data_IF_295968429515
#
_entry.id   IF_295968429515
#
_cell.length_a   1.000
_cell.length_b   1.000
_cell.length_c   1.000
_cell.angle_alpha   90.00
_cell.angle_beta   90.00
_cell.angle_gamma   90.00
#
_symmetry.space_group_name_H-M   'P 1'
#
loop_
_entity.id
_entity.type
_entity.pdbx_description
1 polymer ?
#
# COMPACT_ATOMS: atom_id res chain seq x y z
N UNK A 1 3.76 27.82 -4.10
CA UNK A 1 1.93 27.11 -4.54
C UNK A 1 2.07 25.77 -4.89
N UNK A 2 2.40 25.01 -4.31
CA UNK A 2 2.60 23.21 -4.45
C UNK A 2 2.42 22.27 -3.24
N UNK A 3 0.64 22.69 -3.44
CA UNK A 3 -0.53 21.30 -2.72
C UNK A 3 -0.89 20.90 -4.17
N UNK A 4 -1.56 20.11 -4.12
CA UNK A 4 -2.71 19.84 -4.90
C UNK A 4 -2.44 18.81 -6.07
N UNK A 5 -1.76 17.41 -6.26
CA UNK A 5 -1.88 16.53 -6.96
C UNK A 5 -2.11 15.05 -5.38
N UNK A 6 -1.90 15.10 -4.37
CA UNK A 6 -1.62 14.12 -3.46
C UNK A 6 -3.12 14.12 -2.78
N UNK A 7 -3.58 15.31 -2.53
CA UNK A 7 -5.08 15.44 -1.91
C UNK A 7 -6.40 14.75 -2.81
N UNK A 8 -6.58 15.50 -4.15
CA UNK A 8 -7.18 14.66 -5.09
C UNK A 8 -7.14 13.24 -5.26
N UNK A 9 -6.03 12.79 -5.14
CA UNK A 9 -5.96 11.23 -5.55
C UNK A 9 -6.31 10.67 -3.64
N UNK A 10 -5.64 11.01 -2.72
CA UNK A 10 -6.18 10.57 -1.71
C UNK A 10 -7.44 10.42 -1.47
N UNK A 11 -8.21 11.68 -1.53
CA UNK A 11 -9.34 11.75 -1.37
C UNK A 11 -10.26 10.69 -2.36
N UNK A 12 -10.01 10.66 -3.57
CA UNK A 12 -10.84 10.20 -4.83
C UNK A 12 -10.21 8.04 -3.74
N UNK A 13 -8.85 8.05 -3.09
CA UNK A 13 -8.92 6.47 -2.98
C UNK A 13 -9.98 6.10 -1.65
N UNK A 14 -10.08 7.22 -0.54
CA UNK A 14 -10.70 7.20 0.66
C UNK A 14 -12.24 7.12 0.06
N UNK A 15 -12.58 7.81 -0.80
CA UNK A 15 -13.89 7.30 -1.25
C UNK A 15 -14.24 6.13 -2.37
N UNK A 16 -13.43 5.28 -2.54
CA UNK A 16 -13.44 4.31 -3.00
C UNK A 16 -13.35 3.11 -1.96
N UNK A 17 -13.36 3.15 -0.37
CA UNK A 17 -12.67 2.26 0.48
C UNK A 17 -11.83 1.43 0.17
N UNK A 18 -10.75 1.79 -0.23
CA UNK A 18 -9.72 1.15 -0.57
C UNK A 18 -8.63 1.46 0.33
N UNK A 19 -8.17 0.50 1.01
CA UNK A 19 -6.76 0.27 2.08
C UNK A 19 -5.66 -0.80 1.51
N UNK A 20 -4.94 0.01 0.97
CA UNK A 20 -3.39 -0.80 0.52
C UNK A 20 -2.79 -0.54 1.87
N UNK A 21 -3.18 -1.93 2.15
CA UNK A 21 -1.65 -2.27 3.92
C UNK A 21 -0.73 -3.50 3.15
N UNK A 22 -0.28 -2.83 3.50
CA UNK A 22 1.52 -4.03 2.68
C UNK A 22 1.64 -3.67 1.41
N UNK A 23 3.04 -3.87 1.35
CA UNK A 23 4.14 -3.56 0.01
C UNK A 23 3.43 -4.25 -1.20
N UNK A 24 2.77 -5.11 -1.62
CA UNK A 24 1.81 -5.96 -2.30
C UNK A 24 0.52 -5.45 -2.63
N UNK A 25 -0.36 -4.78 -1.54
CA UNK A 25 -1.61 -4.32 -1.98
C UNK A 25 -1.62 -3.12 -2.63
N UNK A 26 -0.59 -2.55 -3.28
CA UNK A 26 -0.75 -1.56 -4.09
C UNK A 26 -0.50 -2.09 -5.45
N UNK A 27 -0.54 -3.10 -6.16
CA UNK A 27 -0.60 -4.07 -7.01
C UNK A 27 -2.51 -3.99 -7.50
N UNK A 28 -3.03 -4.90 -6.45
CA UNK A 28 -4.58 -5.08 -6.27
C UNK A 28 -5.23 -3.98 -6.48
N UNK A 29 -4.88 -2.86 -5.37
CA UNK A 29 -5.31 -1.24 -5.65
C UNK A 29 -5.21 -0.87 -6.88
N UNK A 30 -3.80 -0.60 -7.67
CA UNK A 30 -3.75 -0.39 -8.90
C UNK A 30 -4.63 -1.19 -10.31
N UNK A 31 -5.01 -2.79 -10.08
CA UNK A 31 -5.76 -2.80 -10.55
C UNK A 31 -7.25 -2.53 -10.47
N UNK A 32 -7.31 -2.22 -9.09
CA UNK A 32 -8.64 -1.60 -9.02
C UNK A 32 -9.28 -0.26 -9.79
N UNK A 33 -8.59 0.21 -9.61
CA UNK A 33 -8.31 1.65 -10.14
C UNK A 33 -8.21 1.49 -11.26
N UNK A 34 -7.75 0.89 -12.08
CA UNK A 34 -7.68 1.03 -13.62
C UNK A 34 -9.33 0.56 -14.04
N UNK A 35 -10.10 -0.40 -13.13
CA UNK A 35 -11.32 -0.67 -13.21
C UNK A 35 -12.10 -0.06 -13.48
N UNK A 36 -11.74 1.03 -12.39
CA UNK A 36 -12.84 2.48 -11.91
C UNK A 36 -12.50 3.14 -13.12
N UNK A 37 -11.51 3.91 -13.66
CA UNK A 37 -11.11 4.32 -14.59
C UNK A 37 -11.58 4.27 -16.03
N UNK A 38 -11.40 2.95 -16.42
CA UNK A 38 -11.63 2.25 -17.25
C UNK A 38 -12.67 1.51 -17.56
N UNK A 39 -12.72 0.02 -17.34
CA UNK A 39 -13.35 -1.54 -17.47
C UNK A 39 -12.61 -2.44 -17.47
N UNK A 40 -13.60 -3.53 -16.66
CA UNK A 40 -13.01 -4.81 -15.95
C UNK A 40 -12.27 -5.30 -17.01
N UNK A 41 -12.68 -5.70 -18.16
CA UNK A 41 -11.63 -5.86 -19.39
C UNK A 41 -10.18 -4.96 -19.74
N UNK A 42 -10.59 -3.93 -19.52
CA UNK A 42 -8.72 -3.34 -19.89
C UNK A 42 -8.14 -3.84 -18.13
N UNK A 43 -8.49 -3.66 -16.96
CA UNK A 43 -7.85 -4.38 -15.91
C UNK A 43 -7.71 -5.30 -15.89
N UNK A 44 -8.42 -6.26 -16.56
CA UNK A 44 -8.19 -7.95 -16.68
C UNK A 44 -6.57 -8.08 -17.92
N UNK A 45 -6.72 -7.18 -18.93
CA UNK A 45 -6.36 -7.20 -19.86
C UNK A 45 -4.10 -6.59 -19.22
N UNK A 46 -4.49 -5.91 -18.65
CA UNK A 46 -3.60 -5.19 -17.56
C UNK A 46 -2.90 -6.35 -16.48
N UNK A 47 -3.41 -7.15 -15.58
CA UNK A 47 -3.20 -8.37 -14.83
C UNK A 47 -3.18 -9.70 -16.06
N UNK A 48 -3.04 -9.91 -16.95
CA UNK A 48 -2.89 -10.78 -18.03
C UNK A 48 -1.34 -10.10 -18.11
N UNK A 49 -1.13 -9.20 -19.07
CA UNK A 49 0.18 -8.12 -19.78
C UNK A 49 1.18 -8.31 -18.36
N UNK A 50 0.66 -8.14 -17.22
CA UNK A 50 2.17 -8.36 -15.86
C UNK A 50 1.85 -9.70 -14.91
N UNK A 51 0.99 -10.62 -16.23
CA UNK A 51 1.48 -11.90 -15.77
C UNK A 51 1.12 -12.27 -14.18
N UNK A 52 0.26 -11.25 -13.46
CA UNK A 52 -0.17 -11.06 -11.64
C UNK A 52 -1.27 -12.29 -11.45
N UNK A 53 -0.91 -12.88 -11.48
CA UNK A 53 -1.27 -14.48 -10.76
C UNK A 53 -0.69 -14.50 -9.34
N UNK A 54 -0.63 -14.10 -8.39
CA UNK A 54 0.25 -14.32 -7.23
C UNK A 54 -0.12 -15.88 -6.52
N UNK A 55 1.14 -16.48 -6.25
CA UNK A 55 1.08 -17.85 -5.54
C UNK A 55 2.04 -17.76 -4.36
N UNK A 56 2.09 -16.88 -3.11
CA UNK A 56 2.89 -16.91 -2.36
C UNK A 56 3.28 -18.59 -1.63
N UNK A 57 4.81 -18.74 -1.78
CA UNK A 57 5.15 -19.75 -1.19
C UNK A 57 4.67 -19.94 0.29
N UNK A 58 5.10 -18.66 0.93
CA UNK A 58 4.66 -18.46 2.53
C UNK A 58 3.26 -17.86 2.96
N UNK A 59 3.13 -17.97 4.67
CA UNK A 59 1.94 -17.24 4.60
C UNK A 59 2.66 -15.95 5.28
N UNK A 60 1.61 -15.13 4.76
CA UNK A 60 1.81 -13.34 4.93
C UNK A 60 0.89 -12.88 5.65
N UNK A 61 -0.14 -13.25 5.99
CA UNK A 61 -1.15 -12.65 7.02
C UNK A 61 -0.52 -12.80 8.43
N UNK A 62 -0.56 -11.26 9.33
CA UNK A 62 -0.03 -11.61 10.89
C UNK A 62 -1.08 -12.07 11.61
N UNK A 63 -2.11 -12.68 11.19
CA UNK A 63 -3.10 -13.52 12.25
C UNK A 63 -2.97 -14.63 12.22
N UNK A 64 -2.33 -15.18 10.98
CA UNK A 64 -2.25 -16.65 10.85
C UNK A 64 -1.03 -16.81 10.56
N UNK A 65 0.29 -15.81 10.37
CA UNK A 65 1.95 -16.25 10.65
C UNK A 65 2.35 -16.59 11.78
N UNK A 66 3.00 -17.85 11.33
CA UNK A 66 4.10 -18.40 12.64
C UNK A 66 4.65 -17.48 13.51
N UNK A 67 4.07 -17.07 15.06
CA UNK A 67 4.74 -16.10 15.95
C UNK A 67 6.16 -16.24 16.24
N UNK A 68 7.09 -16.50 16.14
CA UNK A 68 8.46 -16.83 16.01
C UNK A 68 9.01 -16.23 14.70
N UNK A 69 8.11 -16.03 13.22
CA UNK A 69 8.32 -15.15 12.15
C UNK A 69 7.68 -13.90 12.19
N UNK A 70 7.24 -13.23 13.05
CA UNK A 70 6.59 -12.12 13.48
C UNK A 70 7.12 -11.35 14.68
N UNK A 71 8.06 -11.98 15.46
CA UNK A 71 8.90 -11.61 16.35
C UNK A 71 10.35 -11.71 15.70
N UNK A 72 10.55 -12.49 15.00
CA UNK A 72 11.96 -12.16 14.08
C UNK A 72 11.80 -10.50 13.17
N UNK A 73 10.17 -10.76 13.07
CA UNK A 73 10.27 -9.23 11.79
C UNK A 73 9.97 -7.66 12.94
N UNK A 74 8.93 -8.45 13.78
CA UNK A 74 9.34 -7.27 14.95
C UNK A 74 10.75 -6.39 15.63
N UNK A 75 11.69 -7.74 15.43
CA UNK A 75 13.02 -7.49 15.94
C UNK A 75 13.92 -6.69 15.34
N UNK A 76 13.28 -6.91 13.84
CA UNK A 76 14.05 -6.18 11.94
C UNK A 76 13.34 -4.94 12.62
N UNK A 77 12.22 -4.74 12.60
CA UNK A 77 11.26 -3.18 12.59
C UNK A 77 10.99 -2.39 13.87
N UNK A 78 11.87 -2.97 14.45
CA UNK A 78 12.34 -1.77 15.88
C UNK A 78 13.35 -1.03 15.79
N UNK A 79 13.55 -0.93 14.22
CA UNK A 79 14.19 0.38 13.63
C UNK A 79 13.82 0.98 12.81
N UNK A 80 12.58 1.46 12.47
CA UNK A 80 11.75 1.96 11.67
C UNK A 80 10.78 2.65 12.41
N UNK A 81 10.16 2.08 13.37
CA UNK A 81 8.70 2.86 14.24
C UNK A 81 9.17 3.85 14.72
N UNK A 82 10.28 3.84 15.71
CA UNK A 82 10.96 4.66 16.89
C UNK A 82 11.25 6.10 16.40
N UNK A 83 11.81 6.49 14.87
CA UNK A 83 12.37 6.96 14.29
C UNK A 83 12.14 7.56 13.25
N UNK A 84 11.52 7.14 12.14
CA UNK A 84 11.16 7.35 11.05
C UNK A 84 9.36 8.01 10.99
N UNK A 85 8.51 7.51 12.10
CA UNK A 85 6.75 7.83 12.15
C UNK A 85 6.91 9.31 12.72
N UNK A 86 7.91 9.82 13.84
CA UNK A 86 7.25 11.08 14.52
C UNK A 86 8.14 12.00 13.51
N UNK A 87 9.58 11.38 12.72
CA UNK A 87 10.40 12.75 11.85
C UNK A 87 9.80 12.66 10.68
N UNK A 88 9.34 11.85 9.98
CA UNK A 88 8.26 11.72 8.59
C UNK A 88 7.42 12.52 9.00
N UNK A 89 6.63 12.40 10.07
CA UNK A 89 5.22 13.35 10.25
C UNK A 89 5.54 14.58 9.88
N UNK A 90 6.63 15.06 11.36
CA UNK A 90 7.59 16.31 11.52
C UNK A 90 7.98 16.88 10.04
N UNK A 91 8.71 16.01 9.81
CA UNK A 91 9.03 16.38 8.14
C UNK A 91 7.82 17.10 7.20
N UNK A 92 7.13 16.13 7.06
CA UNK A 92 5.82 16.43 5.91
C UNK A 92 5.15 17.47 6.72
N UNK A 93 4.83 17.75 8.11
CA UNK A 93 4.35 19.29 8.31
C UNK A 93 5.47 20.23 8.08
N UNK A 94 6.69 20.29 8.56
CA UNK A 94 7.59 21.50 8.17
C UNK A 94 7.65 22.21 6.69
N UNK A 95 7.29 20.73 5.85
CA UNK A 95 7.35 21.11 4.54
C UNK A 95 5.59 21.67 3.72
N UNK A 96 5.04 21.94 4.99
CA UNK A 96 3.86 22.29 4.39
C UNK A 96 3.75 24.09 5.08
N UNK A 97 4.68 24.69 5.58
CA UNK A 97 5.03 25.95 6.11
C UNK A 97 5.85 26.39 5.58
#
# INVERSE_FOLDING_TARGET
>A
METSLYLPVKRFLEGLGFEAKGVTAGIDFGLGLIAQLRDDRYAQGVQLLAEYAPAPPFEGDPARADPRVRAHLEQMMWRFDDELGEEAEAAFLRSKT
#
